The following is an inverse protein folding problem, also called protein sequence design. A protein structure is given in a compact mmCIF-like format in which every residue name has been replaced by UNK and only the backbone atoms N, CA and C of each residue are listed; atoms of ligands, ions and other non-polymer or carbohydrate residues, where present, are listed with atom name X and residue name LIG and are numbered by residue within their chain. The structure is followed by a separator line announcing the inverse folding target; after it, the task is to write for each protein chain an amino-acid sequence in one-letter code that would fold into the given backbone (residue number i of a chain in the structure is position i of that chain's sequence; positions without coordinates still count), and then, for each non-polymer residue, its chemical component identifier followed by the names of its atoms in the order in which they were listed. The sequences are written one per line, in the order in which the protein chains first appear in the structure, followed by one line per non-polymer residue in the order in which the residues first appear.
data_IF_795804617834
#
_entry.id   IF_795804617834
#
_cell.length_a   1.000
_cell.length_b   1.000
_cell.length_c   1.000
_cell.angle_alpha   90.00
_cell.angle_beta   90.00
_cell.angle_gamma   90.00
#
_symmetry.space_group_name_H-M   'P 1'
#
loop_
_entity.id
_entity.type
_entity.pdbx_description
1 polymer ?
#
# COMPACT_ATOMS: atom_id res chain seq x y z
N UNK A 1 14.89 79.93 31.58
CA UNK A 1 13.88 78.71 31.09
C UNK A 1 14.00 77.80 31.09
N UNK A 2 13.29 77.37 31.97
CA UNK A 2 12.94 75.84 32.73
C UNK A 2 11.81 75.12 31.53
N UNK A 3 12.41 73.88 30.95
CA UNK A 3 11.37 72.73 30.22
C UNK A 3 10.86 72.38 31.78
N UNK A 4 8.84 72.60 31.13
CA UNK A 4 7.82 71.71 31.65
C UNK A 4 7.46 70.23 31.53
N UNK A 5 7.43 69.69 32.63
CA UNK A 5 6.86 68.25 32.90
C UNK A 5 5.54 67.98 32.46
N UNK A 6 5.67 67.22 31.40
CA UNK A 6 4.55 66.47 30.51
C UNK A 6 3.91 65.74 30.98
N UNK A 7 3.71 65.01 32.32
CA UNK A 7 3.26 63.23 32.36
C UNK A 7 2.19 63.17 31.58
N UNK A 8 2.54 62.23 30.51
CA UNK A 8 1.46 61.49 29.60
C UNK A 8 1.29 60.36 30.52
N UNK A 9 -0.31 59.79 30.17
CA UNK A 9 -0.34 58.75 31.08
C UNK A 9 -0.70 57.53 30.18
N UNK A 10 -0.10 56.75 31.03
CA UNK A 10 0.37 55.14 31.03
C UNK A 10 -0.35 54.62 30.09
N UNK A 11 -0.84 54.27 28.76
CA UNK A 11 -1.97 53.60 28.06
C UNK A 11 -2.07 51.90 28.90
N UNK A 12 -2.94 51.56 28.96
CA UNK A 12 -3.24 50.06 29.88
C UNK A 12 -2.44 49.23 28.20
N UNK A 13 -1.41 48.17 29.14
CA UNK A 13 -1.14 47.12 28.03
C UNK A 13 -2.35 46.72 27.20
N UNK A 14 -2.03 46.17 26.20
CA UNK A 14 -3.46 45.84 25.53
C UNK A 14 -2.96 44.29 25.80
N UNK A 15 -4.08 43.37 26.24
CA UNK A 15 -3.75 41.90 26.35
C UNK A 15 -3.64 41.31 24.88
N UNK A 16 -2.01 40.48 24.60
CA UNK A 16 -2.22 39.54 23.80
C UNK A 16 -3.31 38.59 23.05
N UNK A 17 -3.43 38.43 22.06
CA UNK A 17 -4.60 37.79 21.36
C UNK A 17 -3.87 35.79 22.66
N UNK A 18 -5.51 36.09 22.98
CA UNK A 18 -5.77 34.69 23.86
C UNK A 18 -5.33 33.36 22.80
N UNK A 19 -4.58 32.67 23.14
CA UNK A 19 -4.59 31.50 21.95
C UNK A 19 -5.58 30.27 22.12
N UNK A 20 -6.54 30.87 20.72
CA UNK A 20 -8.11 30.54 20.56
C UNK A 20 -7.41 28.73 20.77
N UNK A 21 -8.21 28.43 21.66
CA UNK A 21 -8.98 26.97 21.50
C UNK A 21 -8.70 26.17 20.79
N UNK A 22 -8.91 26.10 19.03
CA UNK A 22 -9.05 25.12 18.16
C UNK A 22 -7.87 25.75 16.97
N UNK A 23 -6.68 26.21 18.02
CA UNK A 23 -5.13 26.35 16.67
C UNK A 23 -4.85 25.07 16.61
N UNK A 24 -4.59 24.34 17.80
CA UNK A 24 -3.97 22.37 17.36
C UNK A 24 -5.16 21.86 16.51
N UNK A 25 -6.52 21.90 16.28
CA UNK A 25 -7.79 21.18 14.96
C UNK A 25 -7.34 21.52 14.16
N UNK A 26 -7.03 22.95 14.08
CA UNK A 26 -6.88 23.96 12.36
C UNK A 26 -5.71 23.29 11.82
N UNK A 27 -4.64 23.59 12.77
CA UNK A 27 -3.60 22.91 12.36
C UNK A 27 -2.97 21.27 11.46
N UNK A 28 -3.93 20.57 12.48
CA UNK A 28 -3.61 19.12 12.11
C UNK A 28 -5.26 18.83 10.75
N UNK A 29 -6.02 19.57 11.07
CA UNK A 29 -7.15 19.36 9.54
C UNK A 29 -6.69 19.68 8.59
N UNK A 30 -5.19 21.05 8.77
CA UNK A 30 -5.12 21.10 7.05
C UNK A 30 -3.94 20.61 6.67
N UNK A 31 -3.29 19.71 8.06
CA UNK A 31 -2.10 18.79 7.63
C UNK A 31 -2.20 17.78 7.05
N UNK A 32 -4.08 17.44 7.35
CA UNK A 32 -4.24 16.33 7.19
C UNK A 32 -5.44 16.44 5.73
N UNK A 33 -5.95 17.14 5.63
CA UNK A 33 -7.15 17.78 4.83
C UNK A 33 -7.44 16.65 3.28
N UNK A 34 -6.17 16.41 2.56
CA UNK A 34 -5.98 15.69 1.28
C UNK A 34 -6.17 14.57 1.70
N UNK A 35 -5.61 14.02 3.14
CA UNK A 35 -5.53 12.81 3.41
C UNK A 35 -7.17 12.17 3.81
N UNK A 36 -7.65 12.89 4.45
CA UNK A 36 -9.34 13.03 5.19
C UNK A 36 -10.35 13.04 3.72
N UNK A 37 -9.95 14.53 2.53
CA UNK A 37 -10.68 13.90 1.78
C UNK A 37 -10.48 12.99 0.69
N UNK A 38 -9.85 12.10 0.73
CA UNK A 38 -9.17 10.87 -0.14
C UNK A 38 -10.15 10.04 0.41
N UNK A 39 -10.05 9.76 1.95
CA UNK A 39 -10.48 8.53 2.76
C UNK A 39 -12.08 8.58 2.74
N UNK A 40 -12.54 9.53 3.70
CA UNK A 40 -13.96 10.06 3.72
C UNK A 40 -14.66 9.36 3.07
N UNK A 41 -14.89 9.86 1.46
CA UNK A 41 -15.90 9.53 0.10
C UNK A 41 -15.94 8.16 -0.56
N UNK A 42 -14.74 7.62 0.25
CA UNK A 42 -14.83 6.01 -0.12
C UNK A 42 -15.15 5.16 1.21
N UNK A 43 -15.91 5.49 2.32
CA UNK A 43 -16.39 5.17 3.42
C UNK A 43 -17.70 4.56 3.46
N UNK A 44 -18.49 5.23 2.35
CA UNK A 44 -19.74 4.40 2.18
C UNK A 44 -19.62 3.61 0.99
N UNK A 45 -18.40 3.31 0.13
CA UNK A 45 -17.94 1.91 -0.97
C UNK A 45 -18.07 0.75 0.07
N UNK A 46 -16.89 1.01 1.61
CA UNK A 46 -16.49 0.02 2.39
C UNK A 46 -17.92 -0.30 3.16
N UNK A 47 -19.15 -0.05 3.73
CA UNK A 47 -20.30 -0.05 3.78
C UNK A 47 -21.28 -0.68 2.92
N UNK A 48 -20.90 -0.37 1.84
CA UNK A 48 -21.68 -0.98 0.62
C UNK A 48 -21.03 -2.52 0.47
N UNK A 49 -19.86 -2.62 0.13
CA UNK A 49 -19.29 -3.41 -0.06
C UNK A 49 -19.50 -4.57 1.17
N UNK A 50 -19.34 -3.95 2.43
CA UNK A 50 -19.50 -5.18 3.57
C UNK A 50 -21.75 -5.75 3.22
N UNK A 51 -22.14 -4.87 3.41
CA UNK A 51 -23.63 -5.48 3.22
C UNK A 51 -24.30 -6.18 2.48
N UNK A 52 -23.40 -5.81 0.81
CA UNK A 52 -24.28 -6.20 -0.39
C UNK A 52 -22.95 -7.10 -1.07
N UNK A 53 -21.89 -6.49 -1.23
CA UNK A 53 -20.96 -7.34 -2.18
C UNK A 53 -20.24 -8.33 -1.64
N UNK A 54 -19.92 -8.45 -0.77
CA UNK A 54 -18.79 -9.18 0.31
C UNK A 54 -19.76 -10.24 0.58
N UNK A 55 -20.75 -11.06 -0.73
CA UNK A 55 -21.07 -12.30 -0.89
C UNK A 55 -20.32 -13.49 -1.26
N UNK A 56 -19.70 -14.33 -0.43
CA UNK A 56 -18.56 -15.30 -0.26
C UNK A 56 -18.05 -15.86 -1.26
N UNK A 57 -18.49 -15.54 -2.54
CA UNK A 57 -17.60 -16.05 -3.45
C UNK A 57 -16.48 -15.03 -4.06
N UNK A 58 -15.26 -15.58 -5.52
CA UNK A 58 -14.25 -15.68 -5.70
C UNK A 58 -13.14 -15.15 -4.90
N UNK A 59 -12.38 -14.39 -4.72
CA UNK A 59 -11.12 -14.08 -3.60
C UNK A 59 -11.25 -14.28 -2.02
N UNK A 60 -12.65 -13.67 -2.26
CA UNK A 60 -13.15 -13.63 -0.69
C UNK A 60 -13.59 -15.01 -0.41
N UNK A 61 -14.02 -15.63 -0.86
CA UNK A 61 -14.37 -17.31 -0.53
C UNK A 61 -13.03 -18.02 0.11
N UNK A 62 -11.90 -17.69 -0.69
CA UNK A 62 -10.36 -18.06 -0.37
C UNK A 62 -10.46 -17.59 1.40
N UNK A 63 -9.89 -16.50 0.99
CA UNK A 63 -10.25 -15.51 2.68
C UNK A 63 -10.86 -16.28 3.72
N UNK A 64 -12.23 -16.62 3.75
CA UNK A 64 -13.07 -17.42 4.52
C UNK A 64 -12.17 -18.83 4.95
N UNK A 65 -12.75 -19.48 3.80
CA UNK A 65 -11.47 -20.57 4.08
C UNK A 65 -10.26 -20.94 4.75
N UNK A 66 -9.66 -19.89 4.35
CA UNK A 66 -7.88 -20.04 5.37
C UNK A 66 -8.63 -19.41 6.46
N UNK A 67 -8.76 -18.31 6.89
CA UNK A 67 -9.49 -18.20 8.30
C UNK A 67 -10.35 -19.03 9.31
N UNK A 68 -11.21 -19.82 8.70
CA UNK A 68 -11.85 -20.68 9.07
C UNK A 68 -11.07 -22.07 9.41
N UNK A 69 -9.74 -22.41 8.48
CA UNK A 69 -8.78 -23.25 8.69
C UNK A 69 -7.72 -22.80 10.03
N UNK A 70 -7.42 -21.50 10.27
CA UNK A 70 -7.06 -21.13 11.46
C UNK A 70 -7.91 -21.44 12.60
N UNK A 71 -8.82 -21.15 12.53
CA UNK A 71 -10.03 -20.65 13.42
C UNK A 71 -10.09 -22.50 14.41
N UNK A 72 -9.77 -23.64 13.40
CA UNK A 72 -10.02 -24.68 13.67
C UNK A 72 -8.94 -25.38 13.89
N UNK A 73 -8.01 -25.39 13.61
CA UNK A 73 -6.47 -26.30 12.80
C UNK A 73 -5.01 -24.71 12.73
N UNK A 74 -5.24 -24.06 13.68
CA UNK A 74 -4.10 -22.72 13.61
C UNK A 74 -2.69 -23.18 14.01
N UNK A 75 -2.82 -24.15 14.97
CA UNK A 75 -1.82 -24.89 15.09
C UNK A 75 -0.94 -25.77 14.23
N UNK A 76 -1.63 -26.18 13.00
CA UNK A 76 -1.36 -27.13 11.81
C UNK A 76 -0.57 -26.18 11.23
N UNK A 77 0.69 -26.66 10.51
CA UNK A 77 1.60 -26.32 9.77
C UNK A 77 0.93 -26.95 8.31
N UNK A 78 0.03 -27.64 8.56
CA UNK A 78 -0.45 -28.29 7.15
C UNK A 78 -1.71 -28.12 7.20
N UNK A 79 -2.10 -27.81 5.58
CA UNK A 79 -3.62 -28.13 5.37
C UNK A 79 -3.84 -29.09 4.79
N UNK A 80 -4.77 -30.12 4.61
CA UNK A 80 -5.16 -31.33 3.74
C UNK A 80 -6.37 -31.10 2.84
N UNK A 81 -7.00 -30.23 3.15
CA UNK A 81 -7.94 -29.82 2.53
C UNK A 81 -7.80 -29.42 0.93
N UNK A 82 -6.73 -29.47 0.32
CA UNK A 82 -6.65 -28.45 -0.61
C UNK A 82 -5.45 -30.15 -1.61
N UNK A 83 -6.16 -30.67 -2.58
CA UNK A 83 -5.47 -31.50 -3.47
C UNK A 83 -3.93 -32.12 -2.73
N UNK A 84 -4.17 -32.56 -2.09
CA UNK A 84 -3.16 -33.56 -1.42
C UNK A 84 -2.07 -33.24 -0.35
N UNK A 85 -2.71 -31.69 -0.16
CA UNK A 85 -1.95 -30.86 1.10
C UNK A 85 -1.51 -29.58 0.71
N UNK A 86 -1.27 -28.95 1.70
CA UNK A 86 0.06 -27.74 1.18
C UNK A 86 -0.09 -26.66 2.76
N UNK A 87 1.26 -26.51 2.36
CA UNK A 87 1.62 -25.96 3.93
C UNK A 87 1.09 -24.18 4.07
N UNK A 88 0.71 -24.28 5.20
CA UNK A 88 -0.33 -23.19 5.31
C UNK A 88 0.60 -21.51 5.11
N UNK A 89 1.47 -21.79 5.01
CA UNK A 89 3.20 -20.44 5.21
C UNK A 89 2.93 -19.98 3.64
N UNK A 90 2.73 -20.81 2.88
CA UNK A 90 2.88 -20.96 1.22
C UNK A 90 1.57 -20.14 0.82
N UNK A 91 0.29 -19.47 1.51
CA UNK A 91 -0.74 -18.72 1.62
C UNK A 91 -0.79 -17.30 1.89
N UNK A 92 -0.07 -17.38 3.23
CA UNK A 92 0.46 -16.13 3.83
C UNK A 92 0.18 -16.43 5.63
N UNK A 93 1.61 -15.54 5.75
CA UNK A 93 2.29 -16.63 7.08
C UNK A 93 1.26 -15.62 8.44
N UNK A 94 0.60 -14.42 7.90
CA UNK A 94 0.05 -13.54 9.09
C UNK A 94 -1.73 -13.55 8.54
N UNK A 95 -2.19 -12.53 7.53
CA UNK A 95 -3.10 -12.92 6.89
C UNK A 95 -4.51 -13.88 7.91
N UNK A 96 -4.69 -14.91 7.85
CA UNK A 96 -4.93 -15.91 8.04
C UNK A 96 -5.31 -15.95 9.30
N UNK A 97 -4.61 -15.76 10.58
CA UNK A 97 -4.53 -15.39 11.83
C UNK A 97 -5.32 -14.68 12.36
N UNK A 98 -4.90 -13.28 11.83
CA UNK A 98 -5.59 -11.30 11.74
C UNK A 98 -7.12 -12.37 11.49
N UNK A 99 -7.75 -12.73 10.49
CA UNK A 99 -8.97 -12.47 9.90
C UNK A 99 -9.57 -13.51 10.78
N UNK A 100 -8.82 -14.88 11.33
CA UNK A 100 -9.53 -15.76 11.91
C UNK A 100 -9.83 -15.03 13.56
N UNK A 101 -9.25 -14.08 13.63
CA UNK A 101 -9.40 -13.32 15.24
C UNK A 101 -10.55 -12.42 15.23
N UNK A 102 -10.50 -11.28 13.90
CA UNK A 102 -10.81 -9.83 13.77
C UNK A 102 -12.21 -10.41 12.77
N UNK A 103 -12.24 -11.30 11.93
CA UNK A 103 -13.37 -11.57 11.00
C UNK A 103 -12.84 -10.88 9.58
N UNK A 104 -13.02 -12.21 8.61
CA UNK A 104 -12.45 -11.48 7.19
C UNK A 104 -12.89 -9.93 7.12
N UNK A 105 -14.32 -9.57 7.12
CA UNK A 105 -14.81 -8.50 6.58
C UNK A 105 -14.11 -7.34 7.31
N UNK A 106 -14.02 -7.45 8.64
CA UNK A 106 -13.20 -6.23 8.90
C UNK A 106 -12.18 -6.11 9.00
N UNK A 107 -10.98 -7.01 8.74
CA UNK A 107 -9.45 -6.87 8.45
C UNK A 107 -9.66 -6.46 7.26
N UNK A 108 -10.53 -6.31 6.23
CA UNK A 108 -10.78 -6.32 4.68
C UNK A 108 -10.88 -4.13 4.55
N UNK A 109 -11.56 -4.06 5.60
CA UNK A 109 -12.20 -2.45 5.44
C UNK A 109 -10.81 -2.19 6.52
N UNK A 110 -10.53 -2.37 7.31
CA UNK A 110 -9.24 -1.63 7.81
C UNK A 110 -8.16 -1.47 6.95
N UNK A 111 -7.99 -2.57 6.28
CA UNK A 111 -6.66 -2.33 5.42
C UNK A 111 -6.74 -1.54 4.60
N UNK A 112 -8.21 -1.91 3.37
CA UNK A 112 -8.35 -0.57 2.45
C UNK A 112 -8.70 0.72 3.01
N UNK A 113 -8.77 0.94 4.26
CA UNK A 113 -9.05 2.68 5.07
C UNK A 113 -7.87 3.02 4.99
N UNK A 114 -7.25 1.79 5.67
CA UNK A 114 -5.31 2.47 5.95
C UNK A 114 -5.00 2.58 4.96
N UNK A 115 -4.80 2.09 3.73
CA UNK A 115 -4.18 1.90 2.40
C UNK A 115 -4.59 3.35 1.75
N UNK A 116 -5.85 3.90 1.47
CA UNK A 116 -6.33 4.65 1.14
C UNK A 116 -5.97 5.81 2.35
N UNK A 117 -5.65 5.86 3.41
CA UNK A 117 -4.93 6.78 4.12
C UNK A 117 -3.59 7.38 3.51
N UNK A 118 -3.25 5.77 3.86
CA UNK A 118 -1.60 5.97 3.57
C UNK A 118 -1.05 6.57 2.14
N UNK A 119 -1.62 6.02 1.52
CA UNK A 119 -1.90 6.37 0.12
C UNK A 119 -1.43 8.16 -0.46
N UNK A 120 -3.01 8.32 0.12
CA UNK A 120 -3.18 10.10 0.21
C UNK A 120 -1.87 10.42 0.76
N UNK A 121 -1.47 10.29 2.27
CA UNK A 121 -0.13 10.68 2.43
C UNK A 121 0.84 11.03 1.57
N UNK A 122 1.46 9.89 1.17
CA UNK A 122 2.26 9.77 0.28
C UNK A 122 2.04 10.66 -1.09
N UNK A 123 1.23 10.86 -1.32
CA UNK A 123 0.94 11.64 -2.38
C UNK A 123 1.28 13.06 -2.12
N UNK A 124 0.31 13.61 -1.13
CA UNK A 124 1.02 14.68 -0.43
C UNK A 124 2.66 14.82 -0.42
N UNK A 125 3.11 14.09 0.13
CA UNK A 125 4.50 14.30 0.49
C UNK A 125 5.45 14.37 -0.88
N UNK A 126 4.97 13.91 -2.08
CA UNK A 126 5.27 14.06 -3.14
C UNK A 126 5.33 15.34 -4.16
N UNK A 127 4.64 16.09 -3.05
CA UNK A 127 4.52 17.69 -3.21
C UNK A 127 4.20 17.97 -5.32
N UNK A 128 3.02 16.91 -5.09
CA UNK A 128 2.54 17.35 -6.43
C UNK A 128 1.54 19.09 -6.58
N UNK A 129 1.33 19.66 -7.73
CA UNK A 129 0.67 20.46 -7.78
C UNK A 129 -0.65 20.56 -7.61
N UNK A 130 -1.30 19.31 -8.02
CA UNK A 130 -2.92 18.79 -7.75
C UNK A 130 -2.71 17.59 -7.10
N UNK A 131 -2.62 17.06 -5.73
CA UNK A 131 -2.47 16.06 -4.79
C UNK A 131 -3.79 15.47 -4.93
N UNK A 132 -5.42 15.98 -5.14
CA UNK A 132 -6.47 15.54 -4.02
C UNK A 132 -6.75 14.74 -5.40
N UNK A 133 -7.22 15.13 -6.65
CA UNK A 133 -7.56 14.11 -7.68
C UNK A 133 -7.03 13.03 -7.46
N UNK A 134 -5.13 12.62 -7.52
CA UNK A 134 -4.68 11.72 -7.78
C UNK A 134 -4.97 10.93 -6.34
N UNK A 135 -4.79 11.66 -4.96
CA UNK A 135 -5.16 10.80 -3.88
C UNK A 135 -6.60 10.02 -3.94
N UNK A 136 -7.86 10.73 -4.61
CA UNK A 136 -8.91 10.32 -4.55
C UNK A 136 -8.96 9.35 -5.52
N UNK A 137 -7.82 8.99 -6.62
CA UNK A 137 -8.00 7.86 -7.92
C UNK A 137 -7.24 6.74 -6.93
N UNK A 138 -6.46 7.12 -5.89
CA UNK A 138 -5.80 5.78 -5.51
C UNK A 138 -6.28 5.19 -4.36
N UNK A 139 -7.25 5.85 -3.42
CA UNK A 139 -8.33 5.71 -2.87
C UNK A 139 -9.45 4.58 -3.18
N UNK A 140 -9.76 5.08 -4.31
CA UNK A 140 -10.79 4.59 -5.72
C UNK A 140 -10.11 3.13 -6.30
N UNK A 141 -9.12 3.13 -6.10
CA UNK A 141 -8.01 1.59 -7.31
C UNK A 141 -7.86 0.86 -6.04
N UNK A 142 -7.77 1.40 -4.67
CA UNK A 142 -7.73 0.54 -3.45
C UNK A 142 -9.01 -0.22 -2.88
N UNK A 143 -10.00 0.89 -2.98
CA UNK A 143 -11.43 0.26 -2.72
C UNK A 143 -11.52 -0.95 -3.91
N UNK A 144 -11.41 -0.94 -5.56
CA UNK A 144 -11.86 -1.55 -6.74
C UNK A 144 -10.97 -3.31 -6.02
N UNK A 145 -9.82 -3.06 -5.00
CA UNK A 145 -8.85 -4.06 -5.16
C UNK A 145 -9.81 -4.87 -3.85
N UNK A 146 -10.26 -3.93 -2.78
CA UNK A 146 -10.99 -4.41 -1.10
C UNK A 146 -12.58 -4.82 -1.91
N UNK A 147 -13.14 -4.45 -3.36
CA UNK A 147 -14.60 -5.12 -4.24
C UNK A 147 -14.50 -6.13 -4.39
N UNK A 148 -12.97 -6.58 -5.06
CA UNK A 148 -12.98 -8.27 -5.71
C UNK A 148 -12.42 -8.84 -4.51
N UNK A 149 -12.71 -8.36 -2.92
CA UNK A 149 -12.31 -9.60 -2.01
C UNK A 149 -11.17 -9.92 -1.64
N UNK A 150 -9.86 -9.10 -1.85
CA UNK A 150 -8.21 -9.29 -1.90
C UNK A 150 -8.27 -9.49 -0.71
N UNK A 151 -8.44 -9.73 0.41
CA UNK A 151 -7.91 -8.65 1.91
C UNK A 151 -6.58 -9.48 2.29
N UNK A 152 -6.16 -10.58 2.13
CA UNK A 152 -4.21 -10.57 1.66
C UNK A 152 -3.76 -9.48 1.10
N UNK A 153 -3.82 -9.09 -0.03
CA UNK A 153 -3.23 -8.19 -0.57
C UNK A 153 -3.59 -6.68 -0.33
N UNK A 154 -4.90 -6.47 0.12
CA UNK A 154 -5.05 -5.08 0.84
C UNK A 154 -4.67 -5.27 1.87
N UNK A 155 -4.04 -6.19 3.15
CA UNK A 155 -3.56 -6.22 3.95
C UNK A 155 -1.84 -5.67 3.93
N UNK A 156 -1.30 -6.42 2.76
CA UNK A 156 -0.05 -6.42 2.60
C UNK A 156 0.23 -5.16 1.69
N UNK A 157 -0.07 -4.32 1.12
CA UNK A 157 -0.68 -3.32 0.26
C UNK A 157 -0.36 -2.20 1.49
N UNK A 158 -1.23 -2.40 2.23
CA UNK A 158 -1.47 -0.87 3.53
C UNK A 158 0.05 -1.04 4.52
N UNK A 159 0.21 -2.00 4.77
CA UNK A 159 2.07 -2.34 5.04
C UNK A 159 2.95 -1.72 4.34
N UNK A 160 3.00 -2.10 2.32
CA UNK A 160 3.86 -1.70 1.81
C UNK A 160 3.69 0.04 1.86
N UNK A 161 2.44 0.60 1.59
CA UNK A 161 2.48 2.48 1.48
C UNK A 161 3.02 2.40 2.93
N UNK A 162 2.70 1.75 3.96
CA UNK A 162 3.77 2.56 5.18
C UNK A 162 4.87 2.42 5.01
N UNK A 163 5.39 1.24 4.46
CA UNK A 163 6.83 1.14 4.06
C UNK A 163 7.37 2.52 3.09
N UNK A 164 6.78 2.53 2.83
CA UNK A 164 6.65 4.04 1.35
C UNK A 164 6.39 5.35 1.94
N UNK A 165 6.10 5.23 2.74
CA UNK A 165 5.25 6.61 3.96
C UNK A 165 6.62 6.64 4.60
N UNK A 166 7.27 5.64 5.28
CA UNK A 166 8.56 5.34 5.94
C UNK A 166 9.70 6.28 5.42
N UNK A 167 9.91 5.75 4.51
CA UNK A 167 11.15 6.44 3.47
C UNK A 167 10.87 7.83 3.05
N UNK A 168 9.66 8.20 2.85
CA UNK A 168 9.57 9.24 2.36
C UNK A 168 9.76 10.76 3.76
N UNK A 169 9.74 10.15 4.90
CA UNK A 169 9.96 10.91 5.98
C UNK A 169 11.37 10.55 6.67
N UNK A 170 12.36 11.35 6.29
CA UNK A 170 14.17 11.22 6.91
C UNK A 170 14.35 9.35 6.95
N UNK A 171 14.41 9.05 5.96
CA UNK A 171 15.78 7.67 5.79
C UNK A 171 15.32 6.71 7.11
N UNK A 172 14.57 6.24 7.56
CA UNK A 172 13.70 5.61 8.74
C UNK A 172 13.81 3.89 7.64
N UNK A 173 14.89 3.84 7.62
CA UNK A 173 14.89 2.85 7.03
C UNK A 173 14.98 1.11 7.62
N UNK A 174 15.14 1.03 8.89
CA UNK A 174 14.32 -0.01 9.89
C UNK A 174 13.14 -0.24 9.68
N UNK A 175 12.04 1.22 9.90
CA UNK A 175 10.76 0.63 10.60
C UNK A 175 10.16 0.37 8.68
N UNK A 176 10.59 1.10 7.75
CA UNK A 176 10.54 0.93 6.52
C UNK A 176 10.63 -0.88 5.69
N UNK A 177 11.63 -1.49 6.77
CA UNK A 177 12.20 -2.44 6.23
C UNK A 177 11.13 -3.54 7.53
N UNK A 178 10.86 -3.24 8.24
CA UNK A 178 9.66 -3.95 9.11
C UNK A 178 8.75 -4.04 8.73
N UNK A 179 7.98 -2.95 7.93
CA UNK A 179 6.89 -2.90 7.19
C UNK A 179 7.25 -3.76 5.80
N UNK A 180 8.12 -3.78 5.17
CA UNK A 180 8.38 -4.43 3.95
C UNK A 180 7.91 -5.99 4.52
N UNK A 181 8.35 -6.44 5.32
CA UNK A 181 8.82 -7.70 6.30
C UNK A 181 7.36 -8.13 6.40
N UNK A 182 6.58 -6.94 6.61
CA UNK A 182 5.21 -7.63 7.38
C UNK A 182 3.80 -7.65 5.94
N UNK A 183 4.26 -6.50 5.25
CA UNK A 183 3.63 -6.28 3.67
C UNK A 183 3.65 -7.92 3.53
N UNK A 184 5.07 -8.48 3.40
CA UNK A 184 5.32 -9.68 2.33
C UNK A 184 4.82 -10.99 2.60
N UNK A 185 4.66 -10.85 4.55
CA UNK A 185 4.15 -11.80 5.15
C UNK A 185 2.54 -12.39 5.58
N UNK A 186 2.24 -10.89 5.07
CA UNK A 186 0.57 -10.60 4.88
C UNK A 186 0.04 -10.70 3.20
N UNK A 187 1.45 -10.51 2.38
CA UNK A 187 1.35 -11.29 0.69
C UNK A 187 2.31 -11.30 0.47
N UNK A 188 2.87 -12.34 0.16
CA UNK A 188 4.02 -12.40 -1.08
C UNK A 188 4.29 -11.61 -2.28
N UNK A 189 3.03 -11.24 -3.08
CA UNK A 189 2.46 -10.60 -3.85
C UNK A 189 2.66 -8.91 -3.68
N UNK A 190 2.57 -8.42 -2.49
CA UNK A 190 2.61 -6.94 -2.04
C UNK A 190 4.49 -6.82 -1.71
N UNK A 191 4.47 -7.83 -1.13
CA UNK A 191 6.62 -7.96 -1.19
C UNK A 191 7.10 -8.11 -2.85
N UNK A 192 6.52 -8.54 -3.50
CA UNK A 192 7.05 -8.49 -5.01
C UNK A 192 7.14 -7.14 -5.61
N UNK A 193 5.84 -6.63 -4.98
CA UNK A 193 5.90 -5.20 -5.92
C UNK A 193 6.49 -3.93 -5.25
N UNK A 194 6.63 -4.25 -3.95
CA UNK A 194 8.18 -3.69 -3.13
C UNK A 194 9.50 -3.56 -3.45
N UNK A 195 9.70 -5.08 -4.00
CA UNK A 195 10.72 -5.48 -4.27
C UNK A 195 10.93 -4.48 -5.99
N UNK A 196 9.65 -4.64 -6.74
CA UNK A 196 9.67 -3.84 -7.86
C UNK A 196 10.11 -2.15 -7.55
N UNK A 197 9.42 -1.75 -6.45
CA UNK A 197 9.66 -0.73 -6.34
C UNK A 197 11.41 -0.21 -5.80
N UNK A 198 11.87 -1.18 -5.18
CA UNK A 198 13.14 -1.01 -4.49
C UNK A 198 14.00 -1.60 -5.49
N UNK A 199 13.74 -2.05 -6.71
CA UNK A 199 14.87 -2.36 -7.69
C UNK A 199 14.35 -0.86 -8.29
N UNK A 200 13.55 -0.54 -8.35
CA UNK A 200 13.30 1.22 -8.91
C UNK A 200 14.51 2.05 -8.22
N UNK A 201 14.32 1.86 -7.07
CA UNK A 201 15.59 3.11 -6.03
C UNK A 201 16.81 2.52 -6.20
N UNK A 202 17.26 1.63 -6.44
CA UNK A 202 18.42 0.62 -6.52
C UNK A 202 18.75 1.08 -8.37
N UNK A 203 18.32 1.01 -8.86
CA UNK A 203 18.58 1.91 -10.76
C UNK A 203 18.72 3.11 -10.28
N UNK A 204 17.88 4.00 -9.74
CA UNK A 204 18.31 5.49 -9.56
C UNK A 204 18.60 5.92 -8.05
N UNK A 205 20.23 4.80 -8.03
CA UNK A 205 20.89 4.85 -7.19
C UNK A 205 21.02 5.88 -5.64
N UNK A 206 19.74 5.35 -5.18
CA UNK A 206 19.34 4.91 -3.73
C UNK A 206 19.23 3.50 -3.22
N UNK A 207 20.54 3.11 -2.55
CA UNK A 207 21.09 1.70 -2.59
C UNK A 207 20.01 1.90 -0.99
N UNK A 208 20.38 2.71 -0.22
CA UNK A 208 19.72 2.08 1.75
C UNK A 208 18.32 2.69 1.43
N UNK A 209 17.71 2.42 0.50
CA UNK A 209 16.20 3.03 0.52
C UNK A 209 15.95 1.51 -0.22
N UNK A 210 16.81 0.62 -1.42
CA UNK A 210 16.64 0.02 -2.30
C UNK A 210 17.09 -1.34 -1.34
N UNK A 211 17.69 -1.44 -0.49
CA UNK A 211 18.13 -2.87 0.82
C UNK A 211 16.76 -2.74 1.43
N UNK A 212 16.17 -1.36 2.03
CA UNK A 212 15.17 -1.15 2.75
C UNK A 212 13.43 -2.15 2.30
N UNK A 213 13.52 -2.02 1.21
CA UNK A 213 12.45 -2.83 0.12
C UNK A 213 12.79 -4.06 -0.31
N UNK A 214 14.19 -4.51 -0.35
CA UNK A 214 14.43 -5.57 -1.33
C UNK A 214 14.71 -6.74 -0.06
N UNK A 215 15.03 -6.24 0.83
CA UNK A 215 16.17 -7.45 1.56
C UNK A 215 14.81 -8.35 2.73
N UNK A 216 14.04 -7.58 3.12
CA UNK A 216 12.86 -8.21 4.07
C UNK A 216 12.32 -9.21 2.88
N UNK A 217 11.66 -8.30 1.80
CA UNK A 217 10.71 -9.41 1.43
C UNK A 217 11.67 -10.90 0.41
N UNK A 218 12.63 -10.40 0.35
CA UNK A 218 13.52 -11.49 -0.30
C UNK A 218 13.77 -12.78 0.75
N UNK A 219 14.53 -12.25 2.13
CA UNK A 219 14.35 -12.84 3.19
C UNK A 219 12.77 -14.01 3.59
N UNK A 220 12.04 -12.96 3.75
CA UNK A 220 10.78 -13.31 4.15
C UNK A 220 10.01 -15.00 3.08
N UNK A 221 10.94 -14.47 1.55
CA UNK A 221 9.96 -15.29 0.43
C UNK A 221 10.58 -16.09 0.50
N UNK A 222 12.09 -16.23 0.63
CA UNK A 222 13.83 -17.13 0.79
C UNK A 222 13.34 -18.45 1.86
N UNK A 223 12.91 -17.79 3.23
CA UNK A 223 13.07 -18.79 4.32
C UNK A 223 11.40 -19.77 4.41
N UNK A 224 10.21 -18.86 4.13
CA UNK A 224 8.95 -19.88 3.77
C UNK A 224 9.19 -21.01 2.45
N UNK A 225 10.42 -20.58 1.49
CA UNK A 225 9.98 -21.12 0.18
C UNK A 225 11.38 -22.78 1.16
N UNK A 226 12.25 -22.05 1.99
CA UNK A 226 13.16 -23.46 2.74
C UNK A 226 12.48 -24.00 3.30
N UNK A 227 11.49 -23.86 4.28
CA UNK A 227 10.90 -24.30 5.31
C UNK A 227 9.89 -24.81 4.95
N UNK A 228 8.81 -24.74 3.74
CA UNK A 228 7.64 -24.59 3.53
C UNK A 228 7.58 -24.82 2.04
N UNK A 229 8.13 -26.00 1.43
CA UNK A 229 8.70 -26.09 -0.29
C UNK A 229 7.37 -26.20 -0.58
N UNK A 230 6.45 -25.27 -2.10
CA UNK A 230 5.65 -25.53 -3.04
C UNK A 230 5.79 -25.55 -4.02
N UNK A 231 4.86 -25.93 -5.29
CA UNK A 231 5.17 -26.36 -6.74
C UNK A 231 4.16 -26.07 -7.30
N UNK A 232 2.76 -24.81 -6.70
CA UNK A 232 1.69 -24.39 -7.71
C UNK A 232 2.01 -23.23 -8.67
N UNK A 233 1.63 -23.63 -9.84
CA UNK A 233 1.45 -22.27 -10.55
C UNK A 233 0.74 -21.53 -10.69
N UNK A 234 0.45 -20.37 -10.88
CA UNK A 234 -0.61 -19.77 -11.41
C UNK A 234 -0.75 -19.32 -12.75
N UNK A 235 -1.49 -19.63 -13.71
CA UNK A 235 -1.29 -18.90 -15.19
C UNK A 235 -1.26 -17.74 -15.69
N UNK A 236 -0.45 -17.26 -16.39
CA UNK A 236 -0.09 -16.07 -17.37
C UNK A 236 -0.76 -16.40 -18.71
N UNK A 237 -2.03 -16.40 -18.86
CA UNK A 237 -2.39 -16.34 -20.33
C UNK A 237 -2.11 -15.31 -21.45
N UNK A 238 -0.97 -15.54 -22.69
CA UNK A 238 -0.57 -14.52 -23.35
C UNK A 238 -1.18 -13.10 -23.75
N UNK A 239 -2.61 -13.22 -23.63
CA UNK A 239 -2.94 -11.82 -24.47
C UNK A 239 -3.45 -11.38 -22.80
N UNK A 240 -3.11 -11.77 -21.43
CA UNK A 240 -3.18 -10.84 -20.52
C UNK A 240 -1.90 -10.34 -20.15
N UNK A 241 -0.90 -10.59 -20.67
CA UNK A 241 0.17 -9.51 -20.62
C UNK A 241 0.10 -8.06 -20.95
N UNK A 242 0.10 -8.45 -21.89
CA UNK A 242 -0.59 -6.53 -22.59
C UNK A 242 -0.59 -5.31 -21.64
N UNK A 243 -1.73 -5.62 -20.86
CA UNK A 243 -2.25 -4.25 -20.34
C UNK A 243 -1.04 -3.92 -19.14
N UNK A 244 -0.49 -5.31 -18.45
CA UNK A 244 0.37 -5.02 -17.43
C UNK A 244 1.70 -3.56 -18.03
N UNK A 245 2.27 -4.54 -19.13
CA UNK A 245 3.55 -4.44 -19.43
C UNK A 245 2.89 -3.08 -20.48
N UNK A 246 2.11 -2.70 -20.62
CA UNK A 246 1.64 -1.48 -21.55
C UNK A 246 1.87 -0.15 -20.93
N UNK A 247 1.05 -0.45 -19.72
CA UNK A 247 0.96 0.48 -18.64
C UNK A 247 2.44 0.66 -17.75
N UNK A 248 3.47 -0.70 -17.52
CA UNK A 248 4.72 -0.35 -17.10
C UNK A 248 5.43 0.29 -17.88
N UNK A 249 6.01 0.46 -19.27
CA UNK A 249 5.94 1.05 -20.35
C UNK A 249 5.49 2.31 -20.36
N UNK A 250 4.03 2.95 -19.65
CA UNK A 250 3.58 3.82 -19.70
C UNK A 250 4.22 5.18 -18.77
N UNK A 251 4.20 4.43 -17.51
CA UNK A 251 4.79 4.66 -16.43
C UNK A 251 6.49 4.96 -16.93
N UNK A 252 6.92 3.87 -17.40
CA UNK A 252 8.75 4.74 -17.75
C UNK A 252 9.15 5.65 -18.22
N UNK A 253 7.65 6.04 -19.58
CA UNK A 253 8.01 6.93 -20.53
C UNK A 253 7.65 8.08 -20.31
N UNK A 254 6.46 8.21 -19.72
CA UNK A 254 5.54 9.80 -19.33
C UNK A 254 5.69 9.78 -18.26
N UNK A 255 6.17 9.09 -17.05
CA UNK A 255 6.24 9.98 -15.66
C UNK A 255 7.39 11.05 -15.95
N UNK A 256 7.58 12.11 -14.96
CA UNK A 256 8.54 12.84 -15.17
C UNK A 256 10.28 12.76 -14.98
N UNK A 257 10.99 13.68 -15.47
CA UNK A 257 12.12 12.81 -15.66
C UNK A 257 13.02 12.88 -14.38
N UNK A 258 12.62 13.62 -13.37
CA UNK A 258 13.17 13.90 -11.88
C UNK A 258 12.03 12.53 -11.33
N UNK A 259 11.20 11.73 -11.95
CA UNK A 259 10.55 11.33 -10.72
C UNK A 259 11.40 9.49 -11.25
N UNK A 260 12.97 9.34 -11.21
CA UNK A 260 13.71 8.28 -11.63
C UNK A 260 13.53 7.15 -11.40
N UNK A 261 12.97 6.92 -9.92
CA UNK A 261 12.10 5.74 -9.30
C UNK A 261 10.75 4.89 -9.28
N UNK A 262 9.99 6.40 -9.73
CA UNK A 262 8.52 5.56 -10.70
C UNK A 262 8.72 4.73 -12.30
N UNK A 263 9.56 5.51 -13.07
CA UNK A 263 10.37 5.44 -14.27
C UNK A 263 11.29 3.84 -14.61
N UNK A 264 11.70 3.67 -13.19
CA UNK A 264 12.95 2.49 -13.28
C UNK A 264 11.61 1.56 -12.68
N UNK A 265 10.79 1.72 -11.92
CA UNK A 265 9.85 0.63 -11.21
C UNK A 265 8.96 0.42 -12.35
N UNK A 266 8.53 1.34 -13.23
CA UNK A 266 7.67 0.85 -14.73
C UNK A 266 8.96 0.08 -15.29
N UNK A 267 9.52 0.02 -15.80
CA UNK A 267 10.77 -1.14 -16.75
C UNK A 267 10.47 -1.91 -15.92
N UNK A 268 11.13 -1.96 -14.95
CA UNK A 268 11.39 -3.51 -13.92
C UNK A 268 10.29 -4.25 -13.90
N UNK A 269 8.95 -3.08 -13.53
CA UNK A 269 7.33 -4.05 -13.39
C UNK A 269 7.22 -4.50 -14.86
N UNK A 270 7.37 -4.21 -15.99
CA UNK A 270 6.96 -4.40 -17.48
C UNK A 270 7.88 -5.66 -17.87
N UNK A 271 9.56 -5.83 -17.72
CA UNK A 271 10.34 -6.87 -17.79
C UNK A 271 9.54 -8.17 -16.64
N UNK A 272 9.34 -7.82 -15.46
CA UNK A 272 8.88 -8.86 -14.55
C UNK A 272 7.52 -9.31 -15.01
N UNK A 273 6.98 -8.92 -15.33
CA UNK A 273 5.20 -9.20 -16.19
C UNK A 273 5.75 -10.28 -17.33
N UNK A 274 6.69 -9.87 -17.91
CA UNK A 274 6.92 -10.53 -19.40
C UNK A 274 7.36 -11.86 -19.00
N UNK A 275 8.85 -11.74 -17.91
CA UNK A 275 9.34 -12.87 -17.17
C UNK A 275 8.05 -13.58 -16.35
N UNK A 276 6.98 -13.20 -15.88
CA UNK A 276 5.71 -14.02 -14.88
C UNK A 276 5.12 -14.84 -15.79
N UNK A 277 5.57 -14.70 -17.40
CA UNK A 277 4.82 -15.64 -18.64
C UNK A 277 5.75 -16.70 -18.78
N UNK A 278 7.29 -16.35 -18.88
CA UNK A 278 7.99 -17.21 -19.62
C UNK A 278 8.24 -18.03 -18.71
N UNK A 279 8.24 -17.61 -17.49
CA UNK A 279 8.86 -18.91 -15.78
C UNK A 279 7.73 -19.04 -15.52
N UNK A 280 7.37 -20.58 -15.56
CA UNK A 280 6.02 -21.06 -14.56
C UNK A 280 6.60 -20.26 -13.08
N UNK A 281 5.73 -20.21 -12.47
CA UNK A 281 5.59 -20.06 -10.75
C UNK A 281 4.37 -19.38 -10.34
N UNK A 282 4.28 -19.64 -9.13
CA UNK A 282 2.68 -18.84 -8.16
C UNK A 282 2.40 -17.39 -8.21
N UNK A 283 3.31 -16.64 -9.07
CA UNK A 283 2.73 -15.29 -9.75
C UNK A 283 2.10 -15.26 -10.54
N UNK A 284 1.98 -15.96 -11.28
CA UNK A 284 1.20 -15.80 -12.94
C UNK A 284 -0.09 -14.27 -12.98
N UNK A 285 -1.49 -14.36 -13.16
CA UNK A 285 -1.68 -13.53 -13.27
C UNK A 285 -1.96 -12.35 -11.96
N UNK A 286 -1.44 -12.27 -10.91
CA UNK A 286 -1.04 -12.06 -9.86
C UNK A 286 -0.37 -10.46 -10.13
N UNK A 287 0.37 -10.76 -10.37
CA UNK A 287 1.39 -9.56 -11.56
C UNK A 287 0.27 -8.45 -11.77
N UNK A 288 -0.66 -8.41 -12.75
CA UNK A 288 -1.55 -7.27 -13.16
C UNK A 288 -1.84 -6.32 -11.66
N UNK A 289 -2.01 -6.93 -11.06
CA UNK A 289 -2.91 -6.03 -9.75
C UNK A 289 -2.06 -4.90 -9.76
N UNK A 290 -0.66 -4.60 -9.78
CA UNK A 290 0.09 -3.52 -9.54
C UNK A 290 -0.65 -2.17 -10.36
N UNK A 291 -0.83 -3.13 -12.37
CA UNK A 291 -1.14 -2.16 -12.80
C UNK A 291 -2.09 -1.66 -12.64
N UNK A 292 -3.45 -2.34 -12.02
CA UNK A 292 -4.57 -1.80 -11.69
C UNK A 292 -4.31 -0.71 -10.55
N UNK A 293 -4.02 -0.30 -9.89
CA UNK A 293 -4.01 0.49 -8.71
C UNK A 293 -2.89 1.73 -9.02
N UNK A 294 -1.35 1.25 -9.37
CA UNK A 294 -0.52 1.82 -9.27
C UNK A 294 -0.39 3.21 -10.59
N UNK A 295 -0.65 2.05 -11.83
CA UNK A 295 -0.55 3.18 -13.52
C UNK A 295 -1.23 4.22 -13.02
N UNK A 296 -2.39 3.94 -13.10
CA UNK A 296 -3.50 4.96 -13.34
C UNK A 296 -2.99 6.33 -12.24
N UNK A 297 -2.99 6.49 -11.15
CA UNK A 297 -2.13 6.80 -10.30
C UNK A 297 -1.37 7.81 -10.43
N UNK A 298 0.10 7.14 -10.87
CA UNK A 298 1.17 7.88 -10.79
C UNK A 298 1.22 8.48 -12.62
N UNK A 299 0.29 8.00 -13.46
CA UNK A 299 -0.13 8.51 -14.63
C UNK A 299 -0.92 9.87 -14.58
N UNK A 300 -1.95 10.12 -13.59
CA UNK A 300 -2.45 10.81 -13.35
C UNK A 300 -1.99 11.94 -12.91
N UNK A 301 -1.07 11.39 -11.93
CA UNK A 301 -0.10 12.61 -11.01
C UNK A 301 0.70 12.98 -12.12
N UNK A 302 1.45 11.99 -13.28
CA UNK A 302 2.42 12.77 -14.27
C UNK A 302 1.74 13.81 -15.41
N UNK A 303 0.56 13.40 -15.13
CA UNK A 303 -0.57 14.76 -15.93
C UNK A 303 -0.76 15.96 -15.24
N UNK A 304 -1.11 15.83 -14.24
CA UNK A 304 -1.23 16.97 -13.32
C UNK A 304 -0.90 18.16 -12.73
#
# INVERSE_FOLDING_TARGET
MAPTDLALPRQPRRAGPHPRRNQPLRSLYARHRVSLLATLPVLPLYVLWTLVLATGGGDLAAQDAWAGFVTRHGSSAYNLFWYGGMHTANYSLVSPYLMAGLGVRTVTVLAGVAGSWLAAVLVVRARLPRPLPVALLASLALWCNVASGRTTFALGVAFGLAACVMLSRGDRYVLAGAHAGLATMASPVAGLFLAVVGAGFLLARQPARAVALLVPPAVVVGATTLLFPFSGEQLMPAPRIWPPVLLGLAVTVLAPRGWRVARWSGAVYAAGTVLTYLIPSPVGTNVERLAEYAAPVVLLAALL
#
